data_IF_774378118021
#
_entry.id   IF_774378118021
#
_cell.length_a   1.000
_cell.length_b   1.000
_cell.length_c   1.000
_cell.angle_alpha   90.00
_cell.angle_beta   90.00
_cell.angle_gamma   90.00
#
_symmetry.space_group_name_H-M   'P 1'
#
loop_
_entity.id
_entity.type
_entity.pdbx_description
1 polymer ?
#
# COMPACT_ATOMS: atom_id res chain seq x y z
N UNK A 1 -27.53 1.54 -0.45
CA UNK A 1 -27.38 2.60 0.31
C UNK A 1 -26.42 1.42 1.72
N UNK A 2 -25.34 2.67 1.51
CA UNK A 2 -24.53 1.78 2.97
C UNK A 2 -24.79 1.86 4.33
N UNK A 3 -24.46 1.60 5.45
CA UNK A 3 -24.48 1.75 6.86
C UNK A 3 -23.31 3.01 7.40
N UNK A 4 -23.13 3.31 8.19
CA UNK A 4 -22.28 3.93 8.80
C UNK A 4 -21.39 2.82 8.93
N UNK A 5 -21.51 1.77 9.41
CA UNK A 5 -20.31 1.02 10.02
C UNK A 5 -19.88 0.69 8.64
N UNK A 6 -20.73 -0.15 7.49
CA UNK A 6 -19.83 -0.81 6.44
C UNK A 6 -18.79 0.46 6.01
N UNK A 7 -19.58 2.17 5.87
CA UNK A 7 -18.80 3.10 4.97
C UNK A 7 -17.29 3.05 6.23
N UNK A 8 -17.51 3.11 7.18
CA UNK A 8 -16.26 3.01 8.43
C UNK A 8 -14.95 1.78 8.06
N UNK A 9 -15.53 0.77 7.82
CA UNK A 9 -15.20 -0.51 6.97
C UNK A 9 -14.57 -0.67 6.23
N UNK A 10 -15.30 0.37 5.15
CA UNK A 10 -14.86 0.39 3.97
C UNK A 10 -13.33 1.67 4.30
N UNK A 11 -13.70 2.53 4.85
CA UNK A 11 -12.49 3.77 4.72
C UNK A 11 -11.21 3.02 5.47
N UNK A 12 -11.61 2.20 7.07
CA UNK A 12 -10.36 1.40 7.34
C UNK A 12 -9.63 0.47 6.39
N UNK A 13 -10.31 -0.38 5.80
CA UNK A 13 -9.70 -1.56 4.84
C UNK A 13 -9.15 -0.64 3.60
N UNK A 14 -9.01 0.61 3.33
CA UNK A 14 -8.31 1.30 2.39
C UNK A 14 -7.20 2.18 3.26
N UNK A 15 -7.25 2.52 4.38
CA UNK A 15 -6.23 2.85 5.35
C UNK A 15 -6.19 3.86 5.30
N UNK A 16 -7.90 4.78 4.93
CA UNK A 16 -7.74 6.09 5.30
C UNK A 16 -8.24 6.40 7.02
N UNK A 17 -7.77 7.35 7.08
CA UNK A 17 -7.94 8.11 8.14
C UNK A 17 -9.33 8.87 8.15
N UNK A 18 -10.31 9.25 9.17
CA UNK A 18 -11.48 10.06 9.19
C UNK A 18 -10.74 11.94 8.46
N UNK A 19 -9.66 12.36 8.30
CA UNK A 19 -9.53 12.63 7.82
C UNK A 19 -8.77 13.33 6.21
N UNK A 20 -8.47 11.96 5.84
CA UNK A 20 -8.16 11.78 4.85
C UNK A 20 -9.48 11.82 3.67
N UNK A 21 -9.99 11.32 4.66
CA UNK A 21 -11.19 10.94 3.71
C UNK A 21 -12.01 12.52 4.04
N UNK A 22 -12.20 13.25 4.88
CA UNK A 22 -12.60 15.12 4.69
C UNK A 22 -11.50 15.58 3.72
N UNK A 23 -10.59 15.01 3.77
CA UNK A 23 -9.83 16.59 2.77
C UNK A 23 -9.99 15.52 1.35
N UNK A 24 -9.99 14.55 1.24
CA UNK A 24 -10.13 13.80 -0.38
C UNK A 24 -11.71 14.09 -1.32
N UNK A 25 -12.77 14.08 -0.20
CA UNK A 25 -13.88 14.48 -0.61
C UNK A 25 -14.58 15.75 -0.26
N UNK A 26 -13.56 17.41 -0.01
CA UNK A 26 -13.48 18.11 0.42
C UNK A 26 -14.63 18.50 1.50
N UNK A 27 -14.97 18.19 2.54
CA UNK A 27 -15.95 18.10 3.26
C UNK A 27 -15.31 18.05 5.03
N UNK A 28 -16.25 18.68 5.83
CA UNK A 28 -15.59 18.95 7.17
C UNK A 28 -15.76 17.41 7.93
N UNK A 29 -14.72 17.56 8.40
CA UNK A 29 -14.36 16.24 9.79
C UNK A 29 -15.52 15.81 10.50
N UNK A 30 -16.44 16.37 10.90
CA UNK A 30 -17.55 16.09 11.72
C UNK A 30 -18.29 15.71 10.88
N UNK A 31 -18.99 15.80 9.67
CA UNK A 31 -19.55 15.04 8.60
C UNK A 31 -18.68 13.57 8.39
N UNK A 32 -17.93 13.04 8.91
CA UNK A 32 -17.56 11.97 8.28
C UNK A 32 -17.73 11.24 9.73
N UNK A 33 -17.34 11.84 10.71
CA UNK A 33 -17.77 11.33 12.43
C UNK A 33 -19.52 11.09 12.47
N UNK A 34 -20.23 11.96 12.12
CA UNK A 34 -21.71 11.95 11.80
C UNK A 34 -22.01 10.81 10.89
N UNK A 35 -21.70 10.11 9.88
CA UNK A 35 -21.65 9.21 8.79
C UNK A 35 -21.43 8.10 9.81
N UNK A 36 -20.68 8.10 9.94
CA UNK A 36 -19.64 6.59 10.97
C UNK A 36 -20.52 6.18 11.93
N UNK A 37 -21.15 7.29 13.03
CA UNK A 37 -22.26 7.32 13.81
C UNK A 37 -23.01 6.75 13.19
N UNK A 38 -23.74 7.10 12.34
CA UNK A 38 -25.43 6.32 11.51
C UNK A 38 -26.23 7.80 11.95
N UNK A 39 -25.55 8.78 11.96
CA UNK A 39 -26.51 10.33 12.75
C UNK A 39 -26.49 11.46 11.83
N UNK A 40 -26.02 10.83 10.28
CA UNK A 40 -26.58 11.17 9.09
C UNK A 40 -26.17 10.40 8.03
N UNK A 41 -27.44 10.27 7.09
CA UNK A 41 -27.45 10.04 5.48
C UNK A 41 -25.87 9.90 4.71
N UNK A 42 -25.26 9.02 4.06
CA UNK A 42 -23.95 8.97 3.45
C UNK A 42 -25.05 9.41 2.07
N UNK A 43 -24.05 10.30 1.25
CA UNK A 43 -24.34 10.32 -0.35
C UNK A 43 -23.97 9.12 -1.02
N UNK A 44 -24.98 8.82 -2.12
CA UNK A 44 -24.13 7.70 -2.93
C UNK A 44 -22.61 8.83 -3.86
N UNK A 45 -22.46 9.65 -3.98
CA UNK A 45 -20.84 10.11 -4.73
C UNK A 45 -20.09 9.87 -3.66
N UNK A 46 -20.19 10.49 -2.37
CA UNK A 46 -19.46 9.50 -1.07
C UNK A 46 -19.24 8.39 -1.16
N UNK A 47 -19.95 7.79 -1.47
CA UNK A 47 -19.64 6.16 -1.09
C UNK A 47 -18.63 6.30 -2.46
N UNK A 48 -18.95 6.22 -3.36
CA UNK A 48 -18.79 6.12 -4.96
C UNK A 48 -17.28 6.39 -5.08
N UNK A 49 -16.82 7.39 -4.49
CA UNK A 49 -15.61 8.01 -4.01
C UNK A 49 -14.62 7.09 -3.08
N UNK A 50 -15.02 6.57 -2.11
CA UNK A 50 -14.15 5.77 -1.12
C UNK A 50 -14.41 4.10 -2.17
N UNK A 51 -15.30 3.76 -2.59
CA UNK A 51 -15.41 2.59 -3.90
C UNK A 51 -14.18 2.81 -4.39
N UNK A 52 -14.09 3.74 -5.23
CA UNK A 52 -12.95 4.01 -6.30
C UNK A 52 -11.85 3.95 -5.40
N UNK A 53 -11.37 4.77 -4.21
CA UNK A 53 -10.30 4.43 -3.88
C UNK A 53 -9.71 3.00 -3.71
N UNK A 54 -10.55 2.07 -2.71
CA UNK A 54 -10.76 1.23 -2.79
C UNK A 54 -10.36 0.00 -3.71
N UNK A 55 -10.52 0.14 -5.01
CA UNK A 55 -10.85 -0.60 -6.52
C UNK A 55 -9.33 0.14 -7.39
N UNK A 56 -9.15 1.22 -7.15
CA UNK A 56 -7.68 1.76 -7.40
C UNK A 56 -6.71 0.98 -6.80
N UNK A 57 -6.65 0.36 -5.22
CA UNK A 57 -5.38 0.06 -4.10
C UNK A 57 -5.80 -1.66 -4.55
N UNK A 58 -6.85 -2.22 -4.87
CA UNK A 58 -7.02 -3.43 -5.29
C UNK A 58 -6.06 -4.01 -6.93
N UNK A 59 -6.19 -2.85 -7.60
CA UNK A 59 -5.64 -3.11 -9.11
C UNK A 59 -4.20 -2.67 -9.11
N UNK A 60 -3.88 -2.00 -7.96
CA UNK A 60 -2.23 -1.35 -7.48
C UNK A 60 -2.26 -3.54 -7.26
N UNK A 61 -2.44 -4.02 -6.10
CA UNK A 61 -2.21 -5.04 -5.83
C UNK A 61 -1.98 -6.15 -6.95
N UNK A 62 -2.98 -6.14 -7.82
CA UNK A 62 -3.15 -6.89 -8.96
C UNK A 62 -1.65 -6.81 -10.04
N UNK A 63 -1.70 -5.18 -10.28
CA UNK A 63 -0.50 -5.16 -11.32
C UNK A 63 0.91 -5.50 -10.44
N UNK A 64 0.65 -5.35 -9.34
CA UNK A 64 2.11 -5.62 -8.45
C UNK A 64 2.75 -7.16 -8.71
N UNK A 65 1.60 -8.37 -8.34
CA UNK A 65 1.40 -9.97 -9.01
C UNK A 65 1.90 -10.44 -9.98
N UNK A 66 0.87 -9.20 -10.81
CA UNK A 66 1.46 -9.61 -12.27
C UNK A 66 3.13 -9.09 -12.92
N UNK A 67 3.47 -7.86 -12.07
CA UNK A 67 4.79 -7.70 -12.10
C UNK A 67 5.63 -8.90 -11.96
N UNK A 68 5.10 -9.65 -10.86
CA UNK A 68 6.19 -10.70 -9.91
C UNK A 68 5.93 -11.86 -11.19
N UNK A 69 4.79 -12.42 -11.78
CA UNK A 69 4.60 -13.14 -12.95
C UNK A 69 5.23 -13.04 -14.24
N UNK A 70 5.34 -11.86 -14.49
CA UNK A 70 6.19 -11.53 -15.74
C UNK A 70 7.92 -11.30 -15.40
N UNK A 71 8.30 -11.66 -14.35
CA UNK A 71 9.63 -11.29 -13.72
C UNK A 71 9.82 -13.21 -13.14
N UNK A 72 9.11 -13.69 -12.95
CA UNK A 72 8.96 -14.87 -12.88
C UNK A 72 9.13 -16.04 -14.34
N UNK A 73 8.30 -15.69 -15.16
CA UNK A 73 8.84 -16.54 -16.37
C UNK A 73 10.06 -16.04 -16.93
N UNK A 74 11.07 -15.13 -16.71
CA UNK A 74 12.46 -15.45 -16.93
C UNK A 74 13.54 -15.59 -16.14
N UNK A 75 13.06 -16.29 -15.28
CA UNK A 75 13.74 -16.79 -13.56
C UNK A 75 13.89 -18.72 -13.66
N UNK A 76 14.86 -18.80 -13.40
CA UNK A 76 14.80 -20.45 -13.22
C UNK A 76 13.77 -20.48 -11.66
N UNK A 77 12.58 -21.50 -11.78
CA UNK A 77 11.63 -21.80 -10.64
C UNK A 77 12.68 -22.47 -9.42
N UNK A 78 13.84 -22.16 -9.23
CA UNK A 78 14.53 -22.57 -8.57
C UNK A 78 15.46 -22.01 -8.10
N UNK A 79 15.24 -20.95 -8.63
CA UNK A 79 16.09 -19.22 -8.27
C UNK A 79 14.96 -17.75 -7.92
N UNK A 80 13.91 -18.44 -7.78
CA UNK A 80 12.80 -17.06 -7.76
C UNK A 80 12.86 -16.75 -6.25
N UNK A 81 13.07 -15.50 -6.62
CA UNK A 81 13.51 -14.35 -5.01
C UNK A 81 12.25 -14.37 -4.59
N UNK A 82 11.95 -14.85 -2.96
CA UNK A 82 10.99 -14.47 -2.53
C UNK A 82 10.60 -12.79 -2.90
N UNK A 83 9.38 -11.88 -3.06
CA UNK A 83 8.99 -11.13 -3.33
C UNK A 83 9.13 -9.79 -1.70
N UNK A 84 9.79 -8.40 -1.96
CA UNK A 84 9.45 -7.94 -1.32
C UNK A 84 9.25 -7.10 -1.63
N UNK A 85 8.37 -6.48 -0.56
CA UNK A 85 7.25 -4.86 -0.76
C UNK A 85 7.90 -4.20 -0.02
N UNK A 86 8.06 -2.78 -0.43
CA UNK A 86 8.71 -1.79 0.34
C UNK A 86 7.53 -0.53 1.11
N UNK A 87 7.13 -0.61 2.43
CA UNK A 87 6.26 0.11 3.01
C UNK A 87 7.07 1.19 3.06
N UNK A 88 6.98 2.82 2.60
CA UNK A 88 7.49 3.82 3.36
C UNK A 88 6.86 4.56 4.68
N UNK A 89 7.62 5.09 5.15
CA UNK A 89 6.80 5.97 6.57
C UNK A 89 6.43 7.25 5.94
N UNK A 90 5.73 7.50 6.77
CA UNK A 90 4.88 9.08 6.55
C UNK A 90 5.84 9.98 6.42
N UNK A 91 6.04 11.25 5.92
CA UNK A 91 6.69 12.37 5.62
C UNK A 91 8.12 11.75 4.34
N UNK A 92 8.07 10.60 3.42
CA UNK A 92 8.85 10.39 2.34
C UNK A 92 8.24 11.04 1.33
N UNK A 93 9.65 11.62 0.95
CA UNK A 93 9.70 12.72 -0.99
C UNK A 93 9.98 12.17 -1.46
N UNK A 94 10.20 10.41 -1.35
CA UNK A 94 9.62 9.55 -2.52
C UNK A 94 8.28 9.09 -2.71
N UNK A 95 7.71 9.18 -2.13
CA UNK A 95 6.48 9.17 -2.14
C UNK A 95 5.74 10.31 -2.80
N UNK A 96 6.06 10.96 -3.82
CA UNK A 96 5.54 12.05 -4.61
C UNK A 96 5.30 11.91 -6.08
N UNK A 97 5.33 10.10 -6.22
CA UNK A 97 4.42 9.74 -7.61
C UNK A 97 3.40 8.59 -7.20
N UNK A 98 2.50 8.85 -5.89
CA UNK A 98 1.38 8.04 -5.16
C UNK A 98 0.16 9.40 -4.94
N UNK A 99 -0.57 9.15 -5.91
CA UNK A 99 -2.04 10.59 -5.73
C UNK A 99 -2.74 10.35 -4.38
N UNK A 100 -2.70 9.33 -3.37
CA UNK A 100 -3.37 9.16 -2.77
C UNK A 100 -3.13 9.35 -1.49
N UNK A 101 -3.41 9.19 -0.19
CA UNK A 101 -2.66 9.78 0.86
C UNK A 101 -1.91 8.96 1.79
N UNK A 102 -0.51 9.12 2.31
CA UNK A 102 0.37 8.32 2.39
C UNK A 102 -0.41 7.27 3.25
N UNK A 103 -1.40 7.32 4.01
CA UNK A 103 -2.10 5.94 5.10
C UNK A 103 -2.40 5.34 3.96
N UNK A 104 -3.21 5.64 2.99
CA UNK A 104 -3.44 4.52 1.97
C UNK A 104 -2.20 3.67 1.01
N UNK A 105 -1.04 3.77 1.10
CA UNK A 105 0.03 3.30 0.58
C UNK A 105 0.32 1.96 1.12
N UNK A 106 0.37 2.20 2.68
CA UNK A 106 0.23 0.94 3.30
C UNK A 106 -0.60 0.44 3.52
N UNK A 107 -1.95 0.33 3.20
CA UNK A 107 -3.28 -0.35 2.71
C UNK A 107 -2.70 -1.42 1.29
N UNK A 108 -2.45 -0.67 0.49
CA UNK A 108 -1.92 -1.06 -1.21
C UNK A 108 -0.79 -2.25 -0.83
N UNK A 109 0.31 -1.73 0.01
CA UNK A 109 1.35 -2.54 0.11
C UNK A 109 0.84 -3.70 0.75
N UNK A 110 -0.33 -3.92 1.96
CA UNK A 110 -0.61 -4.82 2.18
C UNK A 110 -1.65 -5.86 1.56
N UNK A 111 -2.56 -4.99 0.64
CA UNK A 111 -3.25 -6.00 0.04
C UNK A 111 -2.50 -6.82 -1.37
N UNK A 112 -1.23 -5.93 -2.23
CA UNK A 112 -0.48 -6.35 -2.90
C UNK A 112 0.23 -7.77 -2.01
N UNK A 113 0.70 -7.82 -1.00
CA UNK A 113 0.85 -9.01 -0.18
C UNK A 113 0.27 -9.57 0.16
N UNK A 114 -1.34 -9.99 0.50
CA UNK A 114 -2.06 -11.14 0.55
C UNK A 114 -2.36 -11.37 -0.41
N UNK A 115 -2.60 -10.74 -1.92
CA UNK A 115 -2.65 -11.32 -2.87
C UNK A 115 -1.66 -12.30 -3.58
N UNK A 116 -0.07 -11.61 -2.95
CA UNK A 116 0.65 -12.55 -3.62
C UNK A 116 0.73 -13.87 -2.96
N UNK A 117 0.37 -13.89 -1.38
CA UNK A 117 0.48 -15.03 -0.46
C UNK A 117 -0.66 -16.17 -0.94
N UNK A 118 -1.68 -15.47 -1.04
CA UNK A 118 -3.14 -16.19 -1.31
C UNK A 118 -2.93 -17.01 -2.96
N UNK A 119 -1.86 -16.77 -4.10
CA UNK A 119 -1.44 -17.25 -4.72
C UNK A 119 0.08 -18.15 -5.11
N UNK A 120 0.18 -18.33 -3.73
CA UNK A 120 1.44 -19.12 -3.27
C UNK A 120 2.78 -18.83 -3.47
N UNK A 121 2.86 -17.27 -4.30
CA UNK A 121 4.21 -16.45 -3.82
C UNK A 121 4.51 -16.44 -2.32
N UNK A 122 5.85 -16.37 -2.42
CA UNK A 122 6.52 -16.30 -1.41
C UNK A 122 6.91 -14.92 -0.77
N UNK A 123 6.23 -13.75 -0.21
CA UNK A 123 6.30 -12.42 0.19
C UNK A 123 6.65 -12.30 1.48
N UNK A 124 7.08 -10.92 1.58
CA UNK A 124 7.38 -10.13 3.11
C UNK A 124 7.02 -8.27 2.83
N UNK A 125 6.88 -8.03 3.75
CA UNK A 125 6.81 -6.36 3.56
C UNK A 125 8.10 -5.66 4.45
N UNK A 126 8.84 -5.28 3.86
CA UNK A 126 9.90 -4.37 4.66
C UNK A 126 10.01 -3.02 4.25
N UNK A 127 9.85 -2.22 5.62
CA UNK A 127 10.08 -0.94 5.95
C UNK A 127 10.82 -0.26 5.28
N UNK A 128 10.27 0.80 4.33
CA UNK A 128 11.97 1.36 4.00
C UNK A 128 13.20 2.13 5.05
N UNK A 129 13.77 2.39 5.32
CA UNK A 129 14.68 2.56 6.27
C UNK A 129 15.61 3.92 5.70
N UNK A 130 15.18 5.20 5.49
CA UNK A 130 16.22 5.79 4.28
C UNK A 130 17.41 6.36 4.79
N UNK A 131 17.92 6.66 6.33
CA UNK A 131 19.41 6.41 6.18
C UNK A 131 20.02 4.99 6.15
N UNK A 132 19.63 4.25 6.43
CA UNK A 132 20.52 3.18 5.79
C UNK A 132 20.70 2.35 4.60
N UNK A 133 19.14 2.82 3.81
CA UNK A 133 19.55 2.89 1.97
C UNK A 133 20.40 3.97 1.66
N UNK A 134 20.54 5.37 2.37
CA UNK A 134 21.29 5.94 1.82
C UNK A 134 22.75 5.43 1.97
N UNK A 135 23.40 5.19 3.24
CA UNK A 135 24.41 4.37 3.45
C UNK A 135 24.84 3.52 2.61
N UNK A 136 23.29 2.07 2.48
CA UNK A 136 24.26 1.64 1.64
C UNK A 136 24.21 1.41 0.32
N UNK A 137 23.15 2.63 -0.60
CA UNK A 137 23.45 3.44 -1.79
C UNK A 137 25.13 3.36 -1.93
N UNK A 138 25.51 4.47 -1.08
CA UNK A 138 26.67 5.39 -1.44
C UNK A 138 26.42 6.52 -3.09
N UNK A 139 27.53 5.62 -4.21
CA UNK A 139 27.59 6.30 -5.08
C UNK A 139 26.51 5.63 -6.24
N UNK A 140 25.80 4.44 -6.09
CA UNK A 140 24.91 4.14 -7.10
C UNK A 140 24.13 5.27 -7.00
N UNK A 141 23.67 4.93 -7.99
CA UNK A 141 21.87 6.11 -8.58
C UNK A 141 20.62 5.03 -7.90
N UNK A 142 20.27 5.79 -7.37
CA UNK A 142 18.67 5.52 -6.77
C UNK A 142 18.14 5.21 -8.31
N UNK A 143 17.60 4.33 -7.84
CA UNK A 143 16.45 3.79 -8.62
C UNK A 143 15.33 2.86 -8.43
N UNK A 144 14.23 2.23 -8.73
CA UNK A 144 13.22 1.27 -8.18
C UNK A 144 14.01 -0.41 -8.29
N UNK A 145 14.81 -0.29 -8.73
CA UNK A 145 15.51 -1.61 -8.52
C UNK A 145 16.82 -1.62 -7.68
N UNK A 146 17.27 -0.28 -7.24
CA UNK A 146 18.49 -0.19 -6.31
C UNK A 146 17.80 -0.22 -4.96
N UNK A 147 16.54 0.10 -4.78
CA UNK A 147 15.78 0.00 -3.52
C UNK A 147 15.24 -1.44 -3.32
N UNK A 148 14.74 -2.10 -4.58
CA UNK A 148 14.12 -3.70 -4.35
C UNK A 148 15.23 -4.52 -3.86
N UNK A 149 16.32 -3.86 -4.66
CA UNK A 149 18.05 -5.10 -4.34
C UNK A 149 17.92 -4.48 -2.57
N UNK A 150 17.95 -3.38 -2.19
CA UNK A 150 18.36 -3.18 -0.90
C UNK A 150 17.27 -3.75 0.00
N UNK A 151 16.16 -4.02 -0.21
CA UNK A 151 15.14 -4.47 0.73
C UNK A 151 15.54 -6.18 0.82
N UNK A 152 15.12 -6.71 -0.37
CA UNK A 152 15.93 -7.99 -0.22
C UNK A 152 17.42 -8.39 0.69
N UNK A 153 18.05 -7.71 0.84
CA UNK A 153 19.51 -7.90 1.70
C UNK A 153 19.00 -7.67 3.40
N UNK A 154 17.89 -6.54 3.33
CA UNK A 154 16.99 -6.84 5.18
C UNK A 154 16.73 -8.18 4.93
N UNK A 155 15.90 -8.69 4.41
CA UNK A 155 14.86 -9.81 4.75
C UNK A 155 15.72 -11.05 5.15
N UNK A 156 16.88 -11.16 4.30
CA UNK A 156 18.20 -12.04 4.85
C UNK A 156 18.59 -11.97 6.11
N UNK A 157 19.22 -10.73 6.49
CA UNK A 157 19.23 -10.41 7.85
C UNK A 157 18.19 -10.68 9.14
N UNK A 158 16.99 -10.59 8.45
CA UNK A 158 15.88 -10.94 9.78
C UNK A 158 15.82 -12.19 9.49
N UNK A 159 16.33 -13.06 8.86
CA UNK A 159 16.68 -15.07 8.98
C UNK A 159 18.07 -15.58 9.95
N UNK A 160 18.69 -14.51 10.34
CA UNK A 160 20.14 -14.78 10.66
C UNK A 160 19.74 -15.31 12.55
N UNK A 161 20.29 -16.75 12.58
CA UNK A 161 19.57 -16.56 14.32
C UNK A 161 20.11 -15.67 15.50
#
# INVERSE_FOLDING_TARGET
MITGTEFLRLREAAGLTQADVADLIGCDLRSVKRWEAGKSRISDRVVSILQKIDDTLNCYAAEVLKAYADQAEKIDPDELPEACLIVYDDDDADMVAWSLPFHAHAAAVFKAFQLLRQNGVPARIVKFQRDDYLLWLKDRKDTPATRSAWAALQTQKDKAP
#
